data_IF_566827656607
#
_entry.id   IF_566827656607
#
_cell.length_a   1.000
_cell.length_b   1.000
_cell.length_c   1.000
_cell.angle_alpha   90.00
_cell.angle_beta   90.00
_cell.angle_gamma   90.00
#
_symmetry.space_group_name_H-M   'P 1'
#
loop_
_entity.id
_entity.type
_entity.pdbx_description
1 polymer ?
#
# COMPACT_ATOMS: atom_id res chain seq x y z
N UNK A 1 -29.32 33.69 -17.28
CA UNK A 1 -30.34 32.70 -16.68
C UNK A 1 -31.57 32.30 -17.67
N UNK A 2 -31.77 30.95 -17.52
CA UNK A 2 -30.93 29.75 -16.70
C UNK A 2 -30.99 28.45 -17.33
N UNK A 3 -30.37 27.23 -16.84
CA UNK A 3 -30.78 26.67 -15.85
C UNK A 3 -29.67 25.48 -15.19
N UNK A 4 -29.28 25.15 -14.26
CA UNK A 4 -29.93 24.32 -13.69
C UNK A 4 -28.84 23.28 -13.42
N UNK A 5 -28.37 22.73 -12.37
CA UNK A 5 -27.37 21.57 -12.32
C UNK A 5 -28.64 20.67 -11.51
N UNK A 6 -28.99 19.23 -11.81
CA UNK A 6 -29.66 18.23 -11.07
C UNK A 6 -29.30 17.07 -11.52
N UNK A 7 -28.48 15.76 -10.55
CA UNK A 7 -29.38 14.35 -11.06
C UNK A 7 -28.85 13.58 -12.17
N UNK A 8 -28.27 12.57 -12.03
CA UNK A 8 -29.31 11.07 -11.70
C UNK A 8 -28.05 10.13 -11.63
N UNK A 9 -28.12 9.70 -10.16
CA UNK A 9 -27.31 8.28 -10.00
C UNK A 9 -28.00 7.52 -10.58
N UNK A 10 -28.21 6.88 -11.37
CA UNK A 10 -28.95 5.88 -12.18
C UNK A 10 -28.56 4.36 -12.14
N UNK A 11 -29.43 3.55 -11.49
CA UNK A 11 -28.94 2.10 -11.05
C UNK A 11 -27.89 1.53 -12.11
N UNK A 12 -27.32 0.49 -11.73
CA UNK A 12 -26.76 -0.74 -12.25
C UNK A 12 -27.34 -1.58 -11.42
N UNK A 13 -28.06 -2.53 -11.55
CA UNK A 13 -28.47 -3.58 -10.90
C UNK A 13 -27.04 -4.23 -11.84
N UNK A 14 -26.52 -5.19 -10.58
CA UNK A 14 -25.68 -6.07 -11.20
C UNK A 14 -26.11 -7.48 -10.62
N UNK A 15 -26.00 -8.28 -11.79
CA UNK A 15 -27.02 -9.45 -11.89
C UNK A 15 -25.83 -10.00 -11.30
N UNK A 16 -26.56 -11.16 -10.74
CA UNK A 16 -26.14 -12.20 -9.51
C UNK A 16 -25.32 -13.36 -10.51
N UNK A 17 -24.08 -13.35 -9.78
CA UNK A 17 -23.11 -14.01 -10.03
C UNK A 17 -23.63 -15.18 -8.90
N UNK A 18 -23.76 -16.38 -9.14
CA UNK A 18 -24.23 -17.53 -8.01
C UNK A 18 -22.87 -17.44 -6.71
N UNK A 19 -23.68 -17.23 -5.69
CA UNK A 19 -22.91 -17.19 -4.47
C UNK A 19 -22.28 -18.84 -4.30
N UNK A 20 -21.15 -19.39 -4.64
CA UNK A 20 -20.58 -20.41 -4.68
C UNK A 20 -21.32 -21.52 -3.48
N UNK A 21 -21.80 -22.19 -3.35
CA UNK A 21 -22.53 -22.73 -2.09
C UNK A 21 -21.37 -23.32 -0.74
N UNK A 22 -20.44 -24.03 -1.38
CA UNK A 22 -18.41 -23.66 -0.93
C UNK A 22 -18.80 -22.43 0.24
N UNK A 23 -18.49 -21.58 -0.39
CA UNK A 23 -18.25 -20.04 0.36
C UNK A 23 -19.53 -19.89 1.07
N UNK A 24 -20.48 -19.96 0.65
CA UNK A 24 -21.40 -19.79 2.37
C UNK A 24 -21.65 -20.96 3.10
N UNK A 25 -21.24 -21.96 2.79
CA UNK A 25 -21.21 -23.01 3.76
C UNK A 25 -19.88 -22.99 4.58
N UNK A 26 -18.84 -22.44 4.31
CA UNK A 26 -17.67 -21.93 5.02
C UNK A 26 -17.62 -20.93 6.14
N UNK A 27 -18.52 -19.71 5.28
CA UNK A 27 -18.84 -18.80 5.71
C UNK A 27 -19.93 -19.07 6.96
N UNK A 28 -20.80 -19.41 6.69
CA UNK A 28 -21.68 -20.29 7.70
C UNK A 28 -21.13 -20.98 8.72
N UNK A 29 -20.28 -21.79 8.28
CA UNK A 29 -18.91 -22.85 9.52
C UNK A 29 -18.08 -22.11 10.12
N UNK A 30 -17.68 -20.62 9.83
CA UNK A 30 -17.09 -19.54 10.46
C UNK A 30 -17.78 -18.92 11.59
N UNK A 31 -19.25 -18.75 11.39
CA UNK A 31 -20.43 -17.96 12.29
C UNK A 31 -21.14 -19.30 13.21
N UNK A 32 -21.12 -20.98 12.65
CA UNK A 32 -21.38 -21.70 13.09
C UNK A 32 -20.35 -22.34 14.59
N UNK A 33 -19.23 -22.13 14.42
CA UNK A 33 -17.99 -22.30 15.18
C UNK A 33 -18.11 -20.66 16.36
N UNK A 34 -18.74 -19.88 15.82
CA UNK A 34 -18.88 -18.93 16.63
C UNK A 34 -20.11 -19.08 17.57
N UNK A 35 -20.91 -19.53 17.15
CA UNK A 35 -22.14 -20.05 17.67
C UNK A 35 -22.01 -21.21 18.75
N UNK A 36 -20.93 -21.98 18.68
CA UNK A 36 -20.58 -22.73 20.09
C UNK A 36 -20.03 -22.52 20.95
N UNK A 37 -19.31 -21.05 20.53
CA UNK A 37 -18.41 -20.43 21.17
C UNK A 37 -19.43 -19.20 22.14
N UNK A 38 -19.97 -19.17 21.79
CA UNK A 38 -21.40 -18.06 22.22
C UNK A 38 -22.56 -18.48 22.61
N UNK A 39 -22.66 -19.63 22.83
CA UNK A 39 -23.83 -21.15 23.81
C UNK A 39 -22.97 -21.14 24.98
N UNK A 40 -21.62 -21.34 24.71
CA UNK A 40 -21.09 -21.42 26.39
C UNK A 40 -21.05 -20.01 27.32
N UNK A 41 -20.80 -18.76 26.77
CA UNK A 41 -21.25 -17.67 27.53
C UNK A 41 -22.47 -17.60 28.17
N UNK A 42 -23.81 -17.95 27.18
CA UNK A 42 -25.16 -17.95 27.50
C UNK A 42 -25.60 -18.61 28.81
N UNK A 43 -24.63 -19.55 29.47
CA UNK A 43 -24.69 -20.36 30.30
C UNK A 43 -24.95 -19.96 31.72
N UNK A 44 -24.50 -18.76 32.11
CA UNK A 44 -24.05 -18.07 33.85
C UNK A 44 -24.94 -17.10 33.72
N UNK A 45 -26.18 -16.70 33.40
CA UNK A 45 -27.20 -15.49 33.63
C UNK A 45 -28.47 -16.08 33.26
N UNK A 46 -29.08 -16.72 33.89
CA UNK A 46 -30.44 -17.07 33.88
C UNK A 46 -31.46 -15.64 33.78
N UNK A 47 -32.98 -16.08 33.68
CA UNK A 47 -33.61 -14.92 33.81
C UNK A 47 -34.23 -13.59 33.34
N UNK A 48 -35.10 -13.90 32.15
CA UNK A 48 -36.47 -12.79 32.06
C UNK A 48 -36.11 -11.44 31.92
N UNK A 49 -36.11 -10.85 30.29
CA UNK A 49 -37.60 -10.16 30.12
C UNK A 49 -37.10 -9.74 28.41
N UNK A 50 -38.92 -9.91 28.15
CA UNK A 50 -39.16 -9.79 26.81
C UNK A 50 -38.58 -8.05 26.11
N UNK A 51 -37.75 -8.07 25.05
CA UNK A 51 -37.94 -7.13 24.12
C UNK A 51 -37.14 -7.38 23.46
N UNK A 52 -37.59 -7.70 21.73
CA UNK A 52 -36.96 -8.45 20.85
C UNK A 52 -36.91 -7.18 20.42
N UNK A 53 -35.47 -6.34 20.46
CA UNK A 53 -34.73 -5.26 20.32
C UNK A 53 -33.71 -6.40 19.11
N UNK A 54 -33.74 -6.53 17.55
CA UNK A 54 -33.58 -7.02 16.77
C UNK A 54 -31.58 -6.45 16.72
N UNK A 55 -31.15 -7.24 17.96
CA UNK A 55 -29.50 -7.27 17.93
C UNK A 55 -29.37 -7.31 16.59
N UNK A 56 -28.72 -6.26 16.44
CA UNK A 56 -27.91 -6.35 14.81
C UNK A 56 -26.49 -7.64 15.29
N UNK A 57 -26.75 -8.55 14.70
CA UNK A 57 -25.50 -9.57 14.71
C UNK A 57 -24.06 -8.78 14.53
N UNK A 58 -24.08 -8.17 13.63
CA UNK A 58 -22.55 -7.54 13.52
C UNK A 58 -21.99 -6.48 14.94
N UNK A 59 -23.24 -6.23 15.70
CA UNK A 59 -22.99 -5.05 16.94
C UNK A 59 -21.49 -6.04 17.67
N UNK A 60 -21.25 -6.68 17.94
CA UNK A 60 -20.29 -7.89 18.63
C UNK A 60 -19.25 -7.77 18.01
N UNK A 61 -18.98 -7.48 16.60
CA UNK A 61 -17.44 -7.36 16.09
C UNK A 61 -17.22 -5.83 15.30
N UNK A 62 -15.76 -6.14 16.36
CA UNK A 62 -15.39 -4.64 16.39
C UNK A 62 -14.32 -4.63 15.32
N UNK A 63 -14.26 -3.31 14.86
CA UNK A 63 -13.22 -2.99 14.07
C UNK A 63 -11.73 -3.87 13.64
N UNK A 64 -11.28 -3.97 15.25
CA UNK A 64 -9.76 -5.12 15.17
C UNK A 64 -10.31 -6.82 14.48
N UNK A 65 -11.79 -7.41 15.05
CA UNK A 65 -11.74 -8.63 14.97
C UNK A 65 -12.34 -8.97 13.43
N UNK A 66 -13.00 -7.84 12.86
CA UNK A 66 -12.81 -7.44 11.49
C UNK A 66 -11.47 -7.58 10.87
N UNK A 67 -10.64 -6.90 11.18
CA UNK A 67 -9.12 -6.84 10.66
C UNK A 67 -8.51 -7.91 10.99
N UNK A 68 -8.49 -8.81 11.94
CA UNK A 68 -8.50 -10.47 11.50
C UNK A 68 -8.50 -11.06 10.78
N UNK A 69 -10.24 -10.81 10.55
CA UNK A 69 -10.59 -11.90 9.96
C UNK A 69 -10.62 -11.83 8.42
N UNK A 70 -10.26 -10.36 7.99
CA UNK A 70 -9.41 -9.50 6.73
C UNK A 70 -8.05 -10.27 6.25
N UNK A 71 -7.05 -10.28 7.38
CA UNK A 71 -5.64 -10.71 7.76
C UNK A 71 -6.21 -12.40 7.02
N UNK A 72 -6.65 -13.15 7.75
CA UNK A 72 -7.14 -14.80 7.25
C UNK A 72 -7.37 -14.91 5.83
N UNK A 73 -8.75 -13.95 5.43
CA UNK A 73 -9.10 -13.38 4.10
C UNK A 73 -8.43 -13.46 2.90
N UNK A 74 -7.04 -12.76 3.17
CA UNK A 74 -6.21 -12.41 2.16
C UNK A 74 -5.69 -13.55 1.50
N UNK A 75 -5.54 -14.65 1.85
CA UNK A 75 -4.84 -15.87 1.42
C UNK A 75 -6.50 -16.53 0.51
N UNK A 76 -7.57 -16.25 0.64
CA UNK A 76 -8.51 -16.83 -0.19
C UNK A 76 -9.33 -14.98 -1.12
N UNK A 77 -8.90 -15.12 -2.15
CA UNK A 77 -9.87 -13.75 -3.04
C UNK A 77 -11.43 -13.94 -3.35
N UNK A 78 -11.60 -14.92 -3.47
CA UNK A 78 -13.24 -15.36 -3.72
C UNK A 78 -13.78 -15.17 -1.73
N UNK A 79 -13.78 -15.67 -0.94
CA UNK A 79 -13.99 -15.37 -0.14
C UNK A 79 -14.00 -14.08 0.59
N UNK A 80 -12.88 -13.28 0.36
CA UNK A 80 -12.75 -11.78 0.53
C UNK A 80 -13.49 -11.04 -0.06
N UNK A 81 -14.03 -11.22 -1.56
CA UNK A 81 -14.83 -10.52 -2.42
C UNK A 81 -16.41 -10.68 -1.25
N UNK A 82 -16.89 -12.18 -1.20
CA UNK A 82 -18.24 -12.65 -0.97
C UNK A 82 -18.17 -11.58 0.74
N UNK A 83 -17.45 -11.25 1.20
CA UNK A 83 -17.39 -11.01 2.46
C UNK A 83 -17.38 -9.40 2.34
N UNK A 84 -17.05 -8.89 1.68
CA UNK A 84 -17.27 -7.31 0.84
C UNK A 84 -18.82 -6.66 0.73
N UNK A 85 -19.59 -8.29 0.19
CA UNK A 85 -20.87 -7.83 -0.24
C UNK A 85 -21.94 -7.89 0.48
N UNK A 86 -21.38 -8.20 2.07
CA UNK A 86 -22.60 -8.31 2.69
C UNK A 86 -22.54 -7.45 3.48
N UNK A 87 -22.17 -6.10 3.46
CA UNK A 87 -22.85 -4.45 3.61
C UNK A 87 -21.33 -3.58 3.78
N UNK A 88 -22.20 -2.82 3.40
CA UNK A 88 -21.09 -1.15 3.30
C UNK A 88 -20.09 -1.04 4.26
N UNK A 89 -20.51 -1.53 5.66
CA UNK A 89 -19.64 -1.23 6.49
C UNK A 89 -18.60 -2.55 6.31
N UNK A 90 -18.41 -3.85 6.12
CA UNK A 90 -17.65 -4.65 5.14
C UNK A 90 -16.72 -4.09 4.57
N UNK A 91 -16.93 -3.39 3.85
CA UNK A 91 -16.53 -2.71 2.53
C UNK A 91 -15.17 -1.36 3.03
N UNK A 92 -16.26 -0.73 3.71
CA UNK A 92 -15.65 0.85 4.50
C UNK A 92 -14.39 0.05 5.43
N UNK A 93 -14.43 -0.90 6.42
CA UNK A 93 -13.20 -1.27 6.99
C UNK A 93 -12.43 -2.32 6.14
N UNK A 94 -12.50 -2.98 4.77
CA UNK A 94 -11.77 -3.18 4.17
C UNK A 94 -11.15 -2.01 3.70
N UNK A 95 -11.51 -1.37 3.20
CA UNK A 95 -10.70 0.24 3.03
C UNK A 95 -9.84 0.29 3.66
N UNK A 96 -10.31 0.61 5.05
CA UNK A 96 -9.13 0.85 5.98
C UNK A 96 -7.84 -0.09 6.19
N UNK A 97 -8.13 -1.73 6.25
CA UNK A 97 -7.51 -2.50 6.07
C UNK A 97 -6.29 -2.35 4.80
N UNK A 98 -6.39 -2.07 3.80
CA UNK A 98 -6.09 -2.26 2.55
C UNK A 98 -4.11 -1.43 2.47
N UNK A 99 -3.26 -3.06 2.41
CA UNK A 99 -2.20 -2.60 3.02
C UNK A 99 -1.36 -1.85 1.76
N UNK A 100 -1.81 -2.61 0.10
CA UNK A 100 -1.32 -2.49 -1.21
C UNK A 100 -2.34 -1.96 -2.01
N UNK A 101 -1.76 -0.40 -2.18
CA UNK A 101 -2.72 0.15 -3.51
C UNK A 101 -1.81 0.14 -5.08
N UNK A 102 -2.63 -0.59 -5.92
CA UNK A 102 -2.32 -0.17 -7.11
C UNK A 102 -3.59 0.16 -8.07
N UNK A 103 -3.08 1.55 -7.78
CA UNK A 103 -4.05 2.33 -9.14
C UNK A 103 -3.70 2.49 -10.48
N UNK A 104 -4.44 2.74 -11.48
CA UNK A 104 -4.43 2.50 -12.52
C UNK A 104 -3.80 3.45 -13.47
N UNK A 105 -4.45 4.46 -12.87
CA UNK A 105 -4.28 6.57 -13.20
C UNK A 105 -3.96 6.72 -11.45
N UNK A 106 -2.67 7.93 -12.01
CA UNK A 106 -2.64 8.80 -11.04
C UNK A 106 -3.47 9.63 -10.69
N UNK A 107 -4.61 10.13 -11.57
CA UNK A 107 -5.69 11.36 -11.10
C UNK A 107 -6.65 10.87 -9.84
N UNK A 108 -6.68 9.11 -9.69
CA UNK A 108 -7.46 9.19 -8.41
C UNK A 108 -6.63 8.95 -6.84
N UNK A 109 -5.70 9.23 -7.23
CA UNK A 109 -4.56 8.75 -5.91
C UNK A 109 -4.50 9.71 -4.76
N UNK A 110 -5.48 11.14 -4.84
CA UNK A 110 -5.97 11.98 -3.48
C UNK A 110 -7.55 11.19 -3.33
N UNK A 111 -8.33 10.76 -4.26
CA UNK A 111 -9.48 10.08 -3.67
C UNK A 111 -9.23 9.29 -2.94
N UNK A 112 -8.10 8.05 -3.42
CA UNK A 112 -7.83 6.43 -2.93
C UNK A 112 -7.10 7.14 -1.35
N UNK A 113 -6.28 8.01 -1.32
CA UNK A 113 -5.60 8.43 -0.13
C UNK A 113 -6.56 8.79 0.82
N UNK A 114 -7.40 9.47 0.71
CA UNK A 114 -8.34 9.84 1.61
C UNK A 114 -9.00 8.14 2.57
N UNK A 115 -9.62 7.53 1.61
CA UNK A 115 -10.18 5.71 1.74
C UNK A 115 -9.02 4.58 2.20
N UNK A 116 -7.82 4.95 1.93
CA UNK A 116 -6.80 4.12 2.50
C UNK A 116 -5.91 4.23 3.21
N UNK A 117 -6.12 4.72 4.43
CA UNK A 117 -4.68 4.98 5.35
C UNK A 117 -4.21 4.20 5.87
N UNK A 118 -4.37 2.68 5.54
CA UNK A 118 -3.00 1.66 6.19
C UNK A 118 -2.07 1.38 5.06
N UNK A 119 -2.03 1.94 3.91
CA UNK A 119 -1.34 1.77 3.26
C UNK A 119 0.07 1.45 3.42
N UNK A 120 0.71 0.68 3.51
CA UNK A 120 2.15 0.01 3.29
C UNK A 120 2.93 -0.05 1.61
N UNK A 121 2.34 -0.42 0.91
CA UNK A 121 2.63 -0.41 -0.62
C UNK A 121 1.78 0.07 -1.72
N UNK A 122 2.52 0.76 -2.23
CA UNK A 122 1.73 1.65 -3.75
C UNK A 122 2.95 1.24 -5.10
N UNK A 123 2.27 0.17 -5.50
CA UNK A 123 2.78 0.03 -6.58
C UNK A 123 1.99 0.95 -7.84
N UNK A 124 2.77 1.73 -8.46
CA UNK A 124 2.84 2.67 -9.55
C UNK A 124 3.21 2.57 -11.20
N UNK A 125 3.92 1.32 -11.08
CA UNK A 125 4.53 0.56 -12.05
C UNK A 125 3.75 0.33 -13.60
N UNK A 126 2.34 0.13 -13.29
CA UNK A 126 1.89 0.50 -14.58
C UNK A 126 1.20 2.48 -14.49
N UNK A 127 0.93 2.49 -14.14
CA UNK A 127 0.57 4.64 -14.32
C UNK A 127 1.30 4.65 -14.70
N UNK A 128 0.54 5.97 -16.15
CA UNK A 128 1.46 5.96 -17.37
C UNK A 128 1.99 7.84 -17.17
N UNK A 129 1.23 8.50 -15.89
CA UNK A 129 1.15 9.64 -15.52
C UNK A 129 1.62 10.36 -14.33
N UNK A 130 2.64 9.57 -13.63
CA UNK A 130 3.14 9.82 -12.32
C UNK A 130 4.15 10.82 -12.38
N UNK A 131 3.73 12.10 -12.01
CA UNK A 131 4.61 12.99 -11.71
C UNK A 131 4.94 13.47 -10.28
N UNK A 132 5.29 14.90 -10.39
CA UNK A 132 5.39 14.52 -8.80
C UNK A 132 4.53 15.29 -7.90
N UNK A 133 2.93 16.01 -8.27
CA UNK A 133 2.52 16.13 -7.57
C UNK A 133 1.62 14.72 -6.75
N UNK A 134 2.00 13.37 -7.89
CA UNK A 134 1.18 12.60 -7.74
C UNK A 134 2.15 11.47 -6.25
N UNK A 135 3.29 11.84 -6.42
CA UNK A 135 4.43 11.18 -5.29
C UNK A 135 4.23 12.66 -4.27
N UNK A 136 3.96 13.79 -3.89
CA UNK A 136 3.27 14.53 -3.03
C UNK A 136 2.25 14.35 -2.66
N UNK A 137 1.29 13.71 -2.78
CA UNK A 137 -0.06 12.71 -2.34
C UNK A 137 0.59 11.61 -1.73
N UNK A 138 1.05 10.72 -2.52
CA UNK A 138 1.82 9.63 -1.86
C UNK A 138 2.29 9.88 -0.27
N UNK A 139 3.74 10.98 -0.37
CA UNK A 139 4.09 11.49 0.51
C UNK A 139 3.12 11.73 1.87
N UNK A 140 2.70 12.73 1.35
CA UNK A 140 1.51 13.21 2.78
C UNK A 140 0.45 12.23 2.93
N UNK A 141 -0.02 10.99 2.22
CA UNK A 141 -1.29 10.35 2.68
C UNK A 141 -0.67 8.89 3.17
N UNK A 142 0.94 9.04 3.60
CA UNK A 142 1.21 7.41 3.67
C UNK A 142 2.66 7.97 4.63
N UNK A 143 3.30 9.16 4.82
CA UNK A 143 4.15 9.69 5.57
C UNK A 143 4.99 8.47 6.57
N UNK A 144 3.94 8.39 7.25
CA UNK A 144 3.68 6.98 8.29
C UNK A 144 3.97 5.66 8.09
N UNK A 145 3.55 5.39 7.23
CA UNK A 145 2.92 3.61 6.82
C UNK A 145 3.17 3.25 5.63
N UNK A 146 3.93 4.23 4.51
CA UNK A 146 4.76 3.64 3.56
C UNK A 146 6.20 2.95 3.79
N UNK A 147 6.13 1.76 3.63
CA UNK A 147 7.18 0.70 3.23
C UNK A 147 7.93 0.40 1.53
N UNK A 148 7.31 0.28 0.96
CA UNK A 148 7.04 0.44 -0.20
C UNK A 148 6.68 1.05 -1.65
N UNK A 149 7.94 1.63 -2.43
CA UNK A 149 6.83 2.27 -3.66
C UNK A 149 7.71 1.74 -4.76
N UNK A 150 6.94 1.60 -5.90
CA UNK A 150 6.95 1.13 -7.28
C UNK A 150 6.99 2.15 -8.25
N UNK A 151 7.85 2.62 -9.44
CA UNK A 151 7.62 3.42 -9.93
C UNK A 151 8.24 2.81 -11.75
N UNK A 152 8.58 1.88 -11.58
CA UNK A 152 9.16 1.14 -12.71
C UNK A 152 9.18 1.61 -14.15
N UNK A 153 7.66 1.89 -14.20
CA UNK A 153 7.60 2.56 -15.89
C UNK A 153 7.51 3.78 -15.90
N UNK A 154 7.39 4.57 -14.68
CA UNK A 154 6.44 5.82 -14.33
C UNK A 154 8.07 7.09 -15.12
N UNK A 155 7.85 7.98 -16.19
CA UNK A 155 9.07 8.90 -16.61
C UNK A 155 8.57 10.06 -16.32
N UNK A 156 7.78 10.67 -15.63
CA UNK A 156 7.09 11.81 -15.63
C UNK A 156 7.63 12.86 -14.28
N UNK A 157 8.35 11.86 -13.25
CA UNK A 157 8.68 12.05 -12.12
C UNK A 157 9.84 12.99 -11.96
N UNK A 158 10.05 13.83 -11.24
CA UNK A 158 11.82 14.24 -11.21
C UNK A 158 12.41 14.13 -9.42
N UNK A 159 13.12 14.94 -9.67
CA UNK A 159 14.28 14.74 -8.01
C UNK A 159 13.23 15.86 -7.15
N UNK A 160 12.29 16.32 -7.37
CA UNK A 160 11.47 17.03 -6.55
C UNK A 160 10.60 16.41 -5.86
N UNK A 161 9.27 15.54 -6.55
CA UNK A 161 8.68 14.19 -6.05
C UNK A 161 9.49 13.26 -5.06
N UNK A 162 10.65 13.09 -6.08
CA UNK A 162 11.70 11.62 -5.36
C UNK A 162 11.71 12.62 -3.80
N UNK A 163 12.11 13.49 -3.53
CA UNK A 163 12.79 14.77 -2.66
C UNK A 163 11.39 14.60 -1.63
N UNK A 164 10.34 14.95 -1.86
CA UNK A 164 9.03 14.57 -0.94
C UNK A 164 8.70 13.34 -0.44
N UNK A 165 9.06 11.61 -1.61
CA UNK A 165 9.46 10.72 -1.01
C UNK A 165 10.21 10.35 -0.10
N UNK A 166 11.04 10.83 -0.17
CA UNK A 166 12.60 10.69 0.99
C UNK A 166 12.52 11.08 1.84
N UNK A 167 11.99 12.53 2.38
CA UNK A 167 11.79 13.28 3.40
C UNK A 167 10.67 13.12 4.34
N UNK A 168 9.31 12.92 3.22
CA UNK A 168 8.02 12.81 3.95
C UNK A 168 7.70 11.00 4.51
N UNK A 169 8.94 9.93 3.53
CA UNK A 169 8.17 8.49 3.88
C UNK A 169 9.47 8.06 4.57
N UNK A 170 9.24 8.64 5.97
CA UNK A 170 11.18 8.25 7.09
C UNK A 170 10.93 6.45 6.97
N UNK A 171 9.88 6.01 6.82
CA UNK A 171 10.10 4.49 7.49
C UNK A 171 10.11 3.72 5.70
N UNK A 172 10.36 4.51 4.48
CA UNK A 172 10.19 3.67 3.29
C UNK A 172 11.45 2.90 3.24
N UNK A 173 11.46 1.65 2.88
CA UNK A 173 12.30 0.42 2.80
C UNK A 173 12.57 -0.27 1.59
N UNK A 174 11.44 0.02 0.62
CA UNK A 174 12.24 -0.54 -0.87
C UNK A 174 11.19 0.39 -1.50
N UNK A 175 12.65 0.78 -2.67
CA UNK A 175 12.39 1.83 -3.72
C UNK A 175 12.56 1.16 -5.10
N UNK A 176 11.91 1.39 -5.92
CA UNK A 176 11.88 0.56 -7.37
C UNK A 176 12.06 1.90 -9.03
N UNK A 177 12.87 2.43 -9.08
CA UNK A 177 13.46 3.39 -9.80
C UNK A 177 13.74 2.92 -11.44
N UNK A 178 13.47 1.72 -11.75
CA UNK A 178 13.82 1.14 -12.84
C UNK A 178 12.94 2.07 -13.67
N UNK A 179 13.66 2.38 -15.48
CA UNK A 179 13.67 2.58 -16.07
C UNK A 179 12.85 4.57 -15.89
N UNK A 180 13.39 4.68 -14.81
CA UNK A 180 13.75 6.28 -14.87
C UNK A 180 14.89 7.12 -15.76
N UNK A 181 14.78 6.62 -16.71
CA UNK A 181 15.92 7.16 -18.02
C UNK A 181 16.03 8.86 -17.76
N UNK A 182 15.80 9.79 -17.23
CA UNK A 182 15.46 10.83 -17.19
C UNK A 182 16.12 11.32 -15.44
N UNK A 183 16.23 10.70 -15.03
CA UNK A 183 16.75 10.42 -13.42
C UNK A 183 18.44 10.84 -13.52
N UNK A 184 19.10 11.91 -12.83
CA UNK A 184 20.28 12.35 -12.64
C UNK A 184 20.62 12.36 -11.15
N UNK A 185 22.08 12.83 -10.97
CA UNK A 185 22.86 12.26 -9.70
C UNK A 185 22.04 13.38 -8.60
N UNK A 186 21.30 14.55 -9.01
CA UNK A 186 20.00 15.17 -8.20
C UNK A 186 19.05 14.49 -7.86
N UNK A 187 18.63 13.59 -8.41
CA UNK A 187 17.14 12.78 -7.97
C UNK A 187 17.74 11.63 -7.34
N UNK A 188 18.93 10.84 -7.62
CA UNK A 188 19.76 10.00 -6.49
C UNK A 188 19.94 10.61 -5.62
N UNK A 189 20.43 11.98 -5.23
CA UNK A 189 20.52 12.78 -3.45
C UNK A 189 19.26 13.06 -3.50
N UNK A 190 17.95 13.25 -4.02
CA UNK A 190 16.85 13.01 -2.87
C UNK A 190 16.39 11.97 -2.70
N UNK A 191 16.77 10.53 -2.95
CA UNK A 191 16.89 9.33 -2.83
C UNK A 191 17.57 8.95 -1.75
N UNK A 192 18.70 9.79 -1.81
CA UNK A 192 19.38 9.22 -0.58
C UNK A 192 18.75 9.96 0.88
N UNK A 193 17.84 10.97 0.82
CA UNK A 193 16.89 11.45 2.38
C UNK A 193 15.97 9.84 2.97
N UNK A 194 15.58 8.75 2.03
CA UNK A 194 15.06 8.06 2.65
C UNK A 194 15.91 6.83 3.38
N UNK A 195 16.89 7.51 4.74
CA UNK A 195 17.41 6.53 5.27
C UNK A 195 16.84 5.36 5.87
N UNK A 196 16.26 5.16 5.50
CA UNK A 196 15.51 3.86 6.13
C UNK A 196 15.63 2.60 4.65
N UNK A 197 16.08 3.46 3.80
CA UNK A 197 15.96 2.49 2.75
C UNK A 197 16.76 0.97 2.67
N UNK A 198 16.52 -0.05 2.63
CA UNK A 198 17.19 -1.23 2.21
C UNK A 198 17.46 -1.99 0.82
N UNK A 199 15.87 -1.55 -0.22
CA UNK A 199 16.44 -1.91 -1.54
C UNK A 199 16.34 -1.02 -2.25
N UNK A 200 17.28 -0.75 -3.19
CA UNK A 200 17.06 0.14 -4.22
C UNK A 200 16.82 -0.89 -5.60
N UNK A 201 16.48 -0.32 -6.55
CA UNK A 201 16.09 -0.79 -8.17
C UNK A 201 16.28 0.97 -9.10
N UNK A 202 17.45 0.83 -9.77
CA UNK A 202 18.18 2.14 -10.40
C UNK A 202 18.19 0.96 -12.05
N UNK A 203 17.70 -0.59 -12.06
CA UNK A 203 17.54 -0.55 -13.48
C UNK A 203 17.75 0.39 -14.75
N UNK A 204 18.26 0.67 -15.82
CA UNK A 204 18.34 1.43 -17.15
C UNK A 204 18.32 2.73 -16.63
N UNK A 205 18.62 2.97 -15.47
CA UNK A 205 18.80 4.97 -14.92
C UNK A 205 20.03 5.39 -15.59
N UNK A 206 20.23 5.66 -16.78
CA UNK A 206 21.34 5.95 -17.56
C UNK A 206 22.40 7.63 -17.63
N UNK A 207 20.99 8.47 -16.85
CA UNK A 207 21.84 9.34 -16.46
C UNK A 207 22.41 9.67 -15.38
N UNK A 208 22.01 8.24 -14.43
CA UNK A 208 22.86 8.81 -13.05
C UNK A 208 24.38 8.28 -12.89
N UNK A 209 25.71 8.90 -12.50
CA UNK A 209 26.61 8.39 -12.21
C UNK A 209 27.17 7.97 -10.71
N UNK A 210 28.67 8.23 -10.57
CA UNK A 210 29.21 7.43 -9.58
C UNK A 210 29.06 8.64 -8.78
N UNK A 211 28.92 9.98 -8.89
CA UNK A 211 28.55 11.17 -7.67
C UNK A 211 27.24 10.95 -7.46
N UNK A 212 26.01 10.32 -7.75
CA UNK A 212 24.44 10.28 -7.23
C UNK A 212 24.86 8.75 -6.46
N UNK A 213 25.71 7.64 -7.24
CA UNK A 213 25.78 6.60 -6.32
C UNK A 213 26.25 6.82 -5.06
N UNK A 214 27.06 7.99 -4.83
CA UNK A 214 27.86 8.30 -3.94
C UNK A 214 26.90 9.12 -2.80
N UNK A 215 26.36 9.44 -3.07
CA UNK A 215 25.14 10.15 -2.02
C UNK A 215 23.96 9.21 -1.94
N UNK A 216 23.76 8.15 -2.67
CA UNK A 216 22.96 7.27 -1.92
C UNK A 216 23.75 6.50 -0.69
N UNK A 217 25.04 5.99 -0.88
CA UNK A 217 25.84 5.51 -0.13
C UNK A 217 26.01 6.04 1.21
N UNK A 218 25.85 7.52 0.94
CA UNK A 218 26.26 7.72 2.01
C UNK A 218 24.99 8.43 3.14
N UNK A 219 23.50 8.49 2.13
CA UNK A 219 22.28 8.97 2.54
C UNK A 219 21.91 7.68 2.97
N UNK A 220 22.07 6.59 2.60
CA UNK A 220 20.59 5.26 2.93
C UNK A 220 21.70 4.44 3.36
N UNK A 221 22.33 4.90 4.97
CA UNK A 221 22.80 4.16 5.24
C UNK A 221 22.22 2.04 5.73
N UNK A 222 20.85 2.07 5.62
CA UNK A 222 20.52 0.83 5.80
C UNK A 222 20.65 -0.15 4.74
N UNK A 223 21.14 0.51 3.22
CA UNK A 223 20.89 0.20 2.36
C UNK A 223 21.79 -1.47 1.77
N UNK A 224 21.05 -2.94 1.80
CA UNK A 224 21.24 -3.86 1.47
C UNK A 224 21.22 -4.42 0.30
N UNK A 225 20.52 -3.69 -0.59
CA UNK A 225 20.54 -4.41 -2.15
C UNK A 225 20.32 -3.14 -3.12
N UNK A 226 21.00 -2.88 -3.92
CA UNK A 226 21.04 -1.87 -4.92
C UNK A 226 21.60 -3.18 -6.84
N UNK A 227 20.16 -2.38 -7.36
CA UNK A 227 20.00 -3.18 -8.87
C UNK A 227 20.35 -1.98 -9.54
N UNK A 228 21.72 -1.89 -10.34
CA UNK A 228 22.51 -1.42 -11.19
C UNK A 228 22.40 -1.84 -12.88
N UNK A 229 21.56 -2.87 -12.98
CA UNK A 229 21.68 -3.20 -14.53
C UNK A 229 21.45 -1.56 -15.08
N UNK A 230 21.99 -2.02 -16.53
CA UNK A 230 22.10 -1.56 -17.56
C UNK A 230 22.58 0.34 -17.30
N UNK A 231 22.74 0.57 -16.19
CA UNK A 231 23.48 1.85 -15.90
C UNK A 231 24.73 2.09 -16.42
N UNK A 232 24.87 3.06 -17.41
CA UNK A 232 25.86 3.36 -18.17
C UNK A 232 26.84 3.95 -17.99
N UNK A 233 26.33 5.20 -17.12
CA UNK A 233 27.22 6.40 -16.13
C UNK A 233 28.03 5.39 -14.96
N UNK A 234 27.79 4.87 -14.84
CA UNK A 234 28.02 4.03 -13.27
C UNK A 234 29.25 3.34 -13.70
N UNK A 235 30.51 3.83 -13.15
CA UNK A 235 31.88 2.84 -12.82
C UNK A 235 32.27 2.39 -11.70
N UNK A 236 33.30 1.45 -11.37
CA UNK A 236 33.77 1.60 -10.30
C UNK A 236 33.83 1.84 -9.54
N UNK A 237 33.88 3.30 -9.51
CA UNK A 237 34.32 4.40 -8.18
C UNK A 237 33.02 4.33 -7.39
N UNK A 238 31.80 4.32 -8.38
CA UNK A 238 30.35 4.31 -7.62
C UNK A 238 29.72 3.35 -6.80
N UNK A 239 30.36 1.78 -7.31
CA UNK A 239 30.24 0.73 -6.62
C UNK A 239 31.49 0.57 -5.80
N UNK A 240 32.52 0.86 -5.27
CA UNK A 240 33.67 0.63 -4.49
C UNK A 240 33.07 1.74 -3.52
N UNK A 241 32.28 3.02 -3.78
CA UNK A 241 32.02 3.98 -2.45
C UNK A 241 30.41 3.11 -1.56
N UNK A 242 29.75 2.23 -2.23
CA UNK A 242 28.42 1.53 -1.90
C UNK A 242 29.18 0.38 -1.10
N UNK A 243 30.45 -0.45 -1.62
CA UNK A 243 31.09 -1.57 -1.18
C UNK A 243 31.92 -1.47 0.13
N UNK A 244 32.72 -0.48 0.14
CA UNK A 244 33.05 0.42 1.35
C UNK A 244 32.11 0.37 2.44
N UNK A 245 30.84 1.18 2.44
CA UNK A 245 30.04 1.30 3.36
C UNK A 245 29.18 -0.44 3.80
N UNK A 246 29.08 -0.99 2.76
CA UNK A 246 28.98 -2.55 3.39
C UNK A 246 29.87 -2.59 4.38
N UNK A 247 31.21 -2.58 3.93
CA UNK A 247 32.26 -3.05 5.03
C UNK A 247 32.33 -2.52 6.65
N UNK A 248 31.82 -1.48 6.35
CA UNK A 248 31.55 -0.55 7.72
C UNK A 248 30.30 -1.15 8.54
N UNK A 249 29.44 -1.35 7.94
CA UNK A 249 28.16 -1.59 8.80
C UNK A 249 28.48 -2.85 9.26
N UNK A 250 28.98 -3.75 9.07
CA UNK A 250 29.71 -5.43 9.54
C UNK A 250 30.35 -5.33 10.99
N UNK A 251 31.13 -4.29 11.05
CA UNK A 251 31.84 -3.80 12.50
C UNK A 251 30.91 -3.41 13.43
N UNK A 252 29.49 -2.99 13.59
CA UNK A 252 28.17 -2.62 14.59
C UNK A 252 27.43 -3.36 14.93
N UNK A 253 28.25 -4.47 14.74
CA UNK A 253 27.13 -5.54 15.16
C UNK A 253 27.84 -6.55 16.26
#
# INVERSE_FOLDING_TARGET
>A
MPREAEDVVSHRRLRFGYLDATALHRINNIFVLQSSTMKKLKRHHGTQNDDATTDNPFEALTEELLFAILDFLDAEPSAKKSFLLVSKWFYTVEARHRRVLRPLRAEHLPALAGLYRSVSEVDLSLCPHVGDGALEVVAGAYAVTLRRLDLLLSRRFTGSGLLSVGEGCGGLVELNLSNATKLRDGGAAAVAQAGNLRKLWLGRCKLVTDMGIGCIAVGCRKLRLICLKWCVGIGDLGVDLVAIRYRCNCNEK
#
